data_IF_251695655121
#
_entry.id   IF_251695655121
#
_cell.length_a   1.000
_cell.length_b   1.000
_cell.length_c   1.000
_cell.angle_alpha   90.00
_cell.angle_beta   90.00
_cell.angle_gamma   90.00
#
_symmetry.space_group_name_H-M   'P 1'
#
loop_
_entity.id
_entity.type
_entity.pdbx_description
1 polymer ?
#
# COMPACT_ATOMS: atom_id res chain seq x y z
N UNK A 1 -2.67 5.20 2.93
CA UNK A 1 -2.50 5.53 1.60
C UNK A 1 -2.10 6.72 1.37
N UNK A 2 -0.93 6.87 0.39
CA UNK A 2 -0.45 7.91 -0.45
C UNK A 2 -0.97 8.07 -1.87
N UNK A 3 -1.46 9.65 -1.97
CA UNK A 3 -1.60 10.12 -2.93
C UNK A 3 -0.53 10.66 -3.70
N UNK A 4 -0.50 9.87 -4.76
CA UNK A 4 0.59 10.47 -5.67
C UNK A 4 0.06 12.36 -6.62
N UNK A 5 1.39 13.08 -6.51
CA UNK A 5 0.83 14.46 -7.28
C UNK A 5 1.77 14.20 -8.07
N UNK A 6 1.13 14.10 -9.62
CA UNK A 6 2.12 14.29 -11.00
C UNK A 6 3.26 15.53 -10.68
N UNK A 7 4.26 14.77 -10.85
CA UNK A 7 6.06 15.61 -11.03
C UNK A 7 6.17 15.11 -12.37
N UNK A 8 6.54 15.82 -13.47
CA UNK A 8 7.21 15.73 -14.40
C UNK A 8 8.85 15.06 -14.35
N UNK A 9 9.17 13.86 -14.99
CA UNK A 9 10.74 13.26 -15.03
C UNK A 9 11.59 13.94 -15.01
N UNK A 10 12.90 14.05 -14.20
CA UNK A 10 13.90 14.68 -14.58
C UNK A 10 14.93 13.79 -14.76
N UNK A 11 16.08 14.22 -16.05
CA UNK A 11 16.44 13.04 -16.35
C UNK A 11 18.10 13.07 -15.81
N UNK A 12 18.47 12.97 -15.02
CA UNK A 12 19.63 12.91 -14.16
C UNK A 12 20.12 11.99 -13.18
N UNK A 13 21.09 11.37 -13.40
CA UNK A 13 22.13 10.06 -13.36
C UNK A 13 22.33 10.12 -12.33
N UNK A 14 22.63 11.46 -11.46
CA UNK A 14 23.25 11.68 -10.07
C UNK A 14 22.09 12.60 -9.13
N UNK A 15 20.89 12.25 -8.87
CA UNK A 15 20.26 12.95 -8.10
C UNK A 15 20.69 12.71 -6.58
N UNK A 16 21.27 13.32 -5.67
CA UNK A 16 21.10 12.81 -4.37
C UNK A 16 19.44 12.74 -3.92
N UNK A 17 19.06 11.45 -3.06
CA UNK A 17 17.93 11.35 -2.47
C UNK A 17 17.24 12.72 -2.15
N UNK A 18 15.90 12.92 -2.39
CA UNK A 18 15.41 14.64 -1.77
C UNK A 18 14.32 13.87 -1.34
N UNK A 19 14.24 14.33 -0.31
CA UNK A 19 12.44 14.03 0.46
C UNK A 19 11.59 15.00 -0.56
N UNK A 20 10.07 14.24 -0.25
CA UNK A 20 8.83 14.58 -1.08
C UNK A 20 8.07 15.31 -0.32
N UNK A 21 7.14 16.57 -0.36
CA UNK A 21 6.03 15.95 -0.14
C UNK A 21 4.90 15.48 0.00
N UNK A 22 4.37 14.68 0.63
CA UNK A 22 3.29 14.00 0.55
C UNK A 22 2.44 13.94 1.06
N UNK A 23 1.03 13.72 0.23
CA UNK A 23 -0.57 13.73 1.08
C UNK A 23 -0.62 12.29 1.40
N UNK A 24 -0.76 12.04 2.69
CA UNK A 24 -0.91 10.60 3.35
C UNK A 24 -2.42 10.86 3.32
N UNK A 25 -3.33 9.91 2.94
CA UNK A 25 -4.69 9.41 3.85
C UNK A 25 -4.57 8.19 4.39
N UNK A 26 -5.33 8.46 5.91
CA UNK A 26 -5.39 8.02 7.20
C UNK A 26 -6.33 7.96 7.32
N UNK A 27 -7.02 6.73 8.62
CA UNK A 27 -8.04 5.95 8.69
C UNK A 27 -8.13 5.78 10.69
N UNK A 28 -8.64 6.77 11.62
CA UNK A 28 -8.29 6.56 12.87
C UNK A 28 -8.89 5.02 13.59
N UNK A 29 -8.06 4.57 14.50
CA UNK A 29 -8.32 3.26 14.98
C UNK A 29 -9.56 2.73 15.75
N UNK A 30 -10.70 4.41 15.89
CA UNK A 30 -11.44 4.35 16.62
C UNK A 30 -12.55 2.99 16.79
N UNK A 31 -12.20 2.29 16.09
CA UNK A 31 -12.71 1.41 16.17
C UNK A 31 -12.34 -0.47 15.61
N UNK A 32 -10.94 0.23 15.86
CA UNK A 32 -9.64 -0.98 15.29
C UNK A 32 -10.10 -2.47 16.73
N UNK A 33 -9.88 -3.40 16.27
CA UNK A 33 -10.28 -4.83 17.00
C UNK A 33 -9.79 -6.37 16.12
N UNK A 34 -9.38 -7.28 16.31
CA UNK A 34 -9.37 -8.11 15.83
C UNK A 34 -10.24 -9.44 16.12
N UNK A 35 -11.27 -8.95 15.21
CA UNK A 35 -12.40 -10.05 15.65
C UNK A 35 -12.66 -11.26 14.75
N UNK A 36 -12.04 -11.17 13.71
CA UNK A 36 -12.02 -12.52 12.94
C UNK A 36 -10.14 -12.82 12.05
N UNK A 37 -9.97 -13.64 11.32
CA UNK A 37 -8.70 -13.72 11.27
C UNK A 37 -8.57 -14.28 9.47
N UNK A 38 -7.93 -13.16 8.62
CA UNK A 38 -7.75 -13.17 7.39
C UNK A 38 -6.65 -13.20 6.93
N UNK A 39 -5.47 -13.49 8.09
CA UNK A 39 -4.20 -13.55 7.51
C UNK A 39 -3.26 -14.09 8.94
N UNK A 40 -1.87 -14.36 8.11
CA UNK A 40 -1.47 -15.72 9.34
C UNK A 40 -0.72 -14.13 10.90
N UNK A 41 -1.30 -13.42 10.91
CA UNK A 41 -0.49 -11.97 11.78
C UNK A 41 -2.04 -11.52 12.72
N UNK A 42 -2.97 -11.93 12.43
CA UNK A 42 -4.40 -12.08 13.11
C UNK A 42 -4.47 -13.18 14.17
N UNK A 43 -4.78 -13.02 15.22
CA UNK A 43 -4.84 -13.61 16.45
C UNK A 43 -5.89 -12.60 17.34
N UNK A 44 -7.44 -13.25 17.33
CA UNK A 44 -8.36 -13.18 18.08
C UNK A 44 -8.69 -13.69 19.52
N UNK A 45 -7.33 -14.28 19.95
CA UNK A 45 -7.41 -14.83 21.32
C UNK A 45 -6.50 -13.35 22.19
N UNK A 46 -6.08 -12.45 21.64
CA UNK A 46 -5.47 -11.13 22.20
C UNK A 46 -6.38 -10.07 21.81
N UNK A 47 -6.97 -9.64 22.99
CA UNK A 47 -7.68 -8.21 22.81
C UNK A 47 -6.80 -7.40 22.58
N UNK A 48 -7.46 -6.35 21.53
CA UNK A 48 -6.48 -5.14 20.99
C UNK A 48 -6.79 -3.74 22.34
N UNK A 49 -5.08 -3.08 22.57
CA UNK A 49 -5.75 -2.48 23.40
C UNK A 49 -5.83 -1.17 22.46
N UNK A 50 -7.10 -0.45 22.67
CA UNK A 50 -7.48 -0.10 21.54
C UNK A 50 -6.73 1.61 21.59
N UNK A 51 -6.75 1.74 23.14
CA UNK A 51 -6.29 3.09 23.36
C UNK A 51 -4.89 3.62 22.76
N UNK A 52 -3.75 2.09 22.96
CA UNK A 52 -2.38 2.33 22.52
C UNK A 52 -2.60 2.31 21.18
N UNK A 53 -3.47 1.46 20.11
CA UNK A 53 -3.43 2.04 19.24
C UNK A 53 -3.78 3.34 18.41
N UNK A 54 -4.79 3.90 19.09
CA UNK A 54 -4.95 5.57 18.98
C UNK A 54 -4.08 6.40 19.03
N UNK A 55 -3.16 5.98 20.20
CA UNK A 55 -1.71 6.74 20.94
C UNK A 55 -0.43 6.70 19.53
N UNK A 56 -0.31 5.26 18.98
CA UNK A 56 0.55 4.69 18.36
C UNK A 56 0.03 5.32 16.88
N UNK A 57 -1.10 5.55 16.46
CA UNK A 57 -1.57 5.91 15.31
C UNK A 57 -1.46 7.54 15.28
N UNK A 58 -1.39 7.99 16.25
CA UNK A 58 -1.74 10.19 16.61
C UNK A 58 0.08 10.20 16.51
N UNK A 59 0.91 9.04 16.85
CA UNK A 59 2.39 10.01 17.16
C UNK A 59 2.94 9.28 15.45
N UNK A 60 2.38 8.74 14.62
CA UNK A 60 2.91 8.84 13.09
C UNK A 60 2.03 9.39 12.59
N UNK A 61 1.18 9.76 12.66
CA UNK A 61 0.19 11.10 11.95
C UNK A 61 1.03 12.53 12.41
N UNK A 62 1.45 12.62 13.84
CA UNK A 62 1.68 14.48 14.13
C UNK A 62 3.67 13.89 13.21
N UNK A 63 4.35 12.71 13.62
CA UNK A 63 5.75 12.72 12.66
C UNK A 63 5.44 12.84 11.11
N UNK A 64 4.09 12.35 10.42
CA UNK A 64 4.31 13.08 9.12
C UNK A 64 3.72 14.62 8.70
N UNK A 65 3.29 14.67 9.63
CA UNK A 65 2.91 16.68 9.56
C UNK A 65 4.14 17.35 10.53
N UNK A 66 5.37 16.45 11.34
CA UNK A 66 6.42 17.26 11.69
C UNK A 66 7.54 17.28 10.30
N UNK A 67 7.32 16.36 9.59
CA UNK A 67 7.79 16.00 8.22
C UNK A 67 7.89 16.81 7.31
N UNK A 68 6.67 17.69 7.44
CA UNK A 68 5.90 18.92 6.09
C UNK A 68 4.58 18.30 5.60
N UNK A 69 4.41 16.88 5.43
CA UNK A 69 3.43 16.35 4.76
C UNK A 69 2.17 16.87 5.39
N UNK A 70 1.01 16.38 4.47
CA UNK A 70 -0.29 16.32 4.65
C UNK A 70 -0.75 15.34 5.12
N UNK A 71 -2.06 15.07 6.01
CA UNK A 71 -2.21 14.27 6.47
C UNK A 71 -3.93 14.35 6.52
N UNK A 72 -4.91 14.01 5.59
CA UNK A 72 -6.18 14.18 5.35
C UNK A 72 -6.81 12.50 5.80
N UNK A 73 -8.27 12.40 6.85
CA UNK A 73 -8.67 11.41 6.94
C UNK A 73 -9.88 11.05 6.13
N UNK A 74 -10.05 9.54 6.38
CA UNK A 74 -11.52 8.83 6.35
C UNK A 74 -12.10 8.51 7.28
N UNK A 75 -13.15 9.25 7.70
CA UNK A 75 -13.89 8.64 8.73
C UNK A 75 -14.26 7.14 8.86
N UNK A 76 -13.45 7.05 9.99
CA UNK A 76 -13.70 5.02 10.92
C UNK A 76 -15.40 5.08 10.40
N UNK A 77 -15.45 3.98 10.08
CA UNK A 77 -16.92 3.40 10.15
C UNK A 77 -17.19 2.04 11.22
N UNK A 78 -18.16 2.16 11.83
CA UNK A 78 -18.24 0.75 12.99
C UNK A 78 -18.64 0.08 12.03
N UNK A 79 -17.95 -1.41 12.87
CA UNK A 79 -17.98 -2.64 12.02
C UNK A 79 -17.23 -2.88 11.11
N UNK A 80 -16.20 -1.95 10.68
CA UNK A 80 -14.98 -2.26 9.55
C UNK A 80 -13.52 -1.94 10.59
N UNK A 81 -13.32 -2.88 11.28
CA UNK A 81 -12.21 -2.74 12.08
C UNK A 81 -10.80 -2.34 11.31
N UNK A 82 -10.99 -2.99 10.00
CA UNK A 82 -9.70 -2.93 9.62
C UNK A 82 -9.15 -1.62 8.91
N UNK A 83 -10.47 -0.59 8.42
CA UNK A 83 -10.04 0.72 8.07
C UNK A 83 -9.03 1.24 8.36
N UNK A 84 -8.09 1.02 9.40
CA UNK A 84 -6.66 1.57 10.12
C UNK A 84 -5.93 1.27 9.08
N UNK A 85 -6.14 0.37 7.69
CA UNK A 85 -5.36 -0.09 7.36
C UNK A 85 -5.63 0.22 5.88
N UNK A 86 -5.71 2.15 5.70
CA UNK A 86 -6.36 2.60 4.74
C UNK A 86 -5.52 2.53 3.35
N UNK A 87 -4.33 2.22 3.39
CA UNK A 87 -3.33 1.78 2.10
C UNK A 87 -4.07 0.88 1.13
N UNK A 88 -5.28 -0.45 2.11
CA UNK A 88 -5.64 -1.02 1.18
C UNK A 88 -6.83 -0.62 0.53
N UNK A 89 -7.08 0.85 0.67
CA UNK A 89 -8.52 1.40 0.14
C UNK A 89 -8.25 1.58 -1.11
N UNK A 90 -7.47 1.69 -1.72
CA UNK A 90 -7.13 2.14 -3.19
C UNK A 90 -5.92 3.11 -3.59
N UNK A 91 -5.86 2.95 -4.73
CA UNK A 91 -4.73 3.89 -5.32
C UNK A 91 -4.94 4.86 -5.92
N UNK A 92 -4.39 6.19 -5.69
CA UNK A 92 -4.39 7.23 -6.41
C UNK A 92 -3.40 7.98 -6.77
N UNK A 93 -2.99 7.63 -8.64
CA UNK A 93 -1.70 8.53 -9.15
C UNK A 93 -1.72 9.37 -10.49
N UNK A 94 -1.17 10.04 -10.48
CA UNK A 94 -1.47 10.65 -11.75
C UNK A 94 -2.68 11.26 -12.21
N UNK A 95 -3.32 11.94 -11.04
CA UNK A 95 -4.89 12.30 -10.67
C UNK A 95 -6.29 11.39 -11.41
N UNK A 96 -5.69 9.98 -11.59
CA UNK A 96 -6.53 9.07 -11.48
C UNK A 96 -6.97 8.10 -10.30
N UNK A 97 -7.79 7.77 -10.36
CA UNK A 97 -8.44 7.37 -8.91
C UNK A 97 -8.69 5.75 -9.20
N UNK A 98 -8.06 5.06 -8.42
CA UNK A 98 -9.17 3.41 -8.51
C UNK A 98 -9.21 2.65 -6.61
N UNK A 99 -10.25 2.65 -6.81
CA UNK A 99 -10.70 2.06 -5.37
C UNK A 99 -10.53 0.66 -5.36
N UNK A 100 -10.65 0.22 -4.36
CA UNK A 100 -10.42 -1.07 -3.65
C UNK A 100 -11.35 -2.20 -4.08
N UNK A 101 -11.43 -2.88 -4.34
CA UNK A 101 -12.37 -4.46 -4.21
C UNK A 101 -11.72 -5.49 -3.28
N UNK A 102 -12.00 -5.52 -2.04
CA UNK A 102 -11.49 -6.03 -1.03
C UNK A 102 -12.12 -7.53 -1.64
N UNK A 103 -10.63 -8.79 -1.44
CA UNK A 103 -11.18 -10.24 -1.35
C UNK A 103 -12.12 -10.70 -0.02
N UNK A 104 -12.04 -10.27 1.23
CA UNK A 104 -12.48 -10.87 1.90
C UNK A 104 -13.92 -9.58 2.25
N UNK A 105 -14.98 -10.58 2.83
CA UNK A 105 -16.71 -9.97 2.88
C UNK A 105 -16.44 -8.76 4.17
N UNK A 106 -15.69 -9.32 5.07
CA UNK A 106 -15.18 -8.13 6.79
C UNK A 106 -14.70 -6.66 6.01
N UNK A 107 -13.99 -6.96 4.67
CA UNK A 107 -13.47 -5.30 4.57
C UNK A 107 -14.33 -4.66 3.49
N UNK A 108 -15.35 -5.74 2.57
CA UNK A 108 -16.19 -5.19 1.40
C UNK A 108 -16.86 -3.82 1.66
N UNK A 109 -16.98 -3.67 2.69
CA UNK A 109 -17.73 -2.29 3.28
C UNK A 109 -16.99 -1.18 3.24
N UNK A 110 -15.46 -0.94 3.25
CA UNK A 110 -14.65 0.04 3.36
C UNK A 110 -14.58 0.44 2.26
N UNK A 111 -14.71 0.25 0.52
CA UNK A 111 -14.65 0.61 -0.25
C UNK A 111 -15.76 1.99 -0.43
N UNK A 112 -16.61 1.63 0.40
CA UNK A 112 -17.25 3.15 -0.48
C UNK A 112 -17.25 4.27 0.12
N UNK A 113 -16.74 3.83 1.61
CA UNK A 113 -16.27 5.04 2.14
C UNK A 113 -14.81 6.06 1.44
N UNK A 114 -14.16 4.89 0.49
CA UNK A 114 -12.71 5.23 0.03
C UNK A 114 -13.03 6.24 -1.09
N UNK A 115 -14.11 5.04 -1.81
CA UNK A 115 -15.17 5.90 -3.40
C UNK A 115 -15.36 7.42 -2.95
N UNK A 116 -16.09 7.51 -1.99
CA UNK A 116 -16.91 8.77 -1.42
C UNK A 116 -15.65 9.72 -0.99
N UNK A 117 -14.61 9.19 -0.13
CA UNK A 117 -13.88 10.42 0.35
C UNK A 117 -13.19 10.83 -1.43
N UNK A 118 -12.61 10.10 -2.29
CA UNK A 118 -11.93 10.51 -3.24
C UNK A 118 -12.90 11.31 -4.27
N UNK A 119 -14.05 10.69 -4.12
CA UNK A 119 -15.25 12.05 -5.28
C UNK A 119 -15.48 12.97 -4.46
N UNK A 120 -15.07 13.25 -2.90
CA UNK A 120 -14.99 14.78 -2.48
C UNK A 120 -14.02 15.64 -2.84
N UNK A 121 -12.80 14.74 -2.85
CA UNK A 121 -11.98 15.27 -3.28
C UNK A 121 -11.41 15.46 -4.59
N UNK A 122 -12.03 15.95 -5.51
CA UNK A 122 -12.29 15.89 -6.66
C UNK A 122 -11.68 15.11 -8.03
N UNK A 123 -11.70 13.45 -7.21
CA UNK A 123 -11.26 12.30 -8.03
C UNK A 123 -12.27 11.66 -8.93
N UNK A 124 -12.30 10.50 -9.79
CA UNK A 124 -13.32 10.38 -10.23
C UNK A 124 -12.94 8.50 -9.82
N UNK A 125 -13.07 8.03 -9.16
CA UNK A 125 -12.94 6.68 -8.59
C UNK A 125 -13.48 5.72 -9.51
N UNK A 126 -12.72 4.94 -9.96
CA UNK A 126 -12.84 3.09 -10.63
C UNK A 126 -13.17 2.20 -10.02
N UNK A 127 -13.83 1.41 -9.76
CA UNK A 127 -14.25 0.13 -9.88
C UNK A 127 -13.25 -1.13 -10.62
N UNK A 128 -13.09 -2.08 -10.43
CA UNK A 128 -12.09 -2.95 -11.05
C UNK A 128 -13.43 -3.92 -10.95
N UNK A 129 -13.30 -5.00 -11.76
CA UNK A 129 -13.84 -6.30 -12.09
C UNK A 129 -14.13 -7.13 -11.29
N UNK A 130 -12.29 -7.23 -11.22
CA UNK A 130 -11.72 -8.06 -9.92
C UNK A 130 -10.81 -7.58 -9.14
N UNK A 131 -10.65 -8.58 -7.71
CA UNK A 131 -10.36 -8.10 -6.72
C UNK A 131 -8.93 -7.32 -6.59
N UNK A 132 -9.51 -6.01 -6.24
CA UNK A 132 -7.76 -5.16 -5.79
C UNK A 132 -7.79 -4.79 -4.39
N UNK A 133 -6.93 -4.73 -3.82
CA UNK A 133 -6.67 -4.18 -2.36
C UNK A 133 -5.57 -2.88 -2.62
N UNK A 134 -6.11 -2.03 -3.45
CA UNK A 134 -5.18 -0.72 -3.09
C UNK A 134 -3.80 -0.75 -3.21
N UNK A 135 -2.94 -0.09 -2.87
CA UNK A 135 -1.11 0.36 -2.22
C UNK A 135 -0.92 -0.47 -1.02
N UNK A 136 -1.83 -1.65 -0.81
CA UNK A 136 -1.30 -2.62 -0.42
C UNK A 136 -0.67 -4.03 -1.02
N UNK A 137 -1.14 -3.62 -2.26
CA UNK A 137 -0.80 -4.35 -3.49
C UNK A 137 0.33 -3.52 -4.67
N UNK A 138 -0.06 -2.64 -4.71
CA UNK A 138 -0.01 -1.64 -6.19
C UNK A 138 0.98 -0.33 -5.16
N UNK A 139 2.26 -0.72 -5.24
CA UNK A 139 3.37 0.66 -5.24
C UNK A 139 4.08 0.77 -6.51
N UNK A 140 3.63 2.46 -6.45
CA UNK A 140 3.96 3.16 -7.92
C UNK A 140 6.05 3.25 -7.46
N UNK A 141 6.78 2.83 -7.74
CA UNK A 141 8.03 3.01 -8.13
C UNK A 141 8.00 4.00 -10.16
N UNK A 142 8.53 5.19 -9.66
CA UNK A 142 8.84 6.05 -10.66
C UNK A 142 7.50 6.24 -11.37
N UNK A 143 8.28 5.94 -12.73
CA UNK A 143 7.10 5.92 -13.75
C UNK A 143 6.13 4.27 -13.87
N UNK A 144 6.53 3.35 -13.12
CA UNK A 144 5.65 1.86 -12.88
C UNK A 144 4.85 1.49 -12.17
N UNK A 145 4.18 0.83 -12.38
CA UNK A 145 3.39 0.29 -10.79
C UNK A 145 3.73 -1.53 -10.95
N UNK A 146 4.38 -1.51 -9.15
CA UNK A 146 4.65 -2.83 -9.26
C UNK A 146 3.20 -3.29 -8.53
N UNK A 147 2.75 -4.80 -8.99
CA UNK A 147 1.41 -5.15 -8.19
C UNK A 147 1.50 -6.29 -7.95
N UNK A 148 1.63 -6.95 -6.72
CA UNK A 148 1.62 -8.30 -6.01
C UNK A 148 0.05 -8.78 -6.26
N UNK A 149 -0.15 -10.19 -6.41
CA UNK A 149 -1.41 -11.15 -6.76
C UNK A 149 -0.35 -12.33 -6.17
N UNK A 150 -1.63 -13.44 -5.72
CA UNK A 150 -1.08 -14.75 -5.00
C UNK A 150 -2.50 -14.76 -3.80
N UNK A 151 -2.44 -13.94 -3.30
CA UNK A 151 -3.48 -14.23 -1.66
C UNK A 151 -4.76 -12.95 -1.91
N UNK A 152 -4.67 -11.82 -2.39
CA UNK A 152 -5.39 -10.86 -2.57
C UNK A 152 -5.67 -10.47 -3.21
N UNK A 153 -5.01 -9.28 -4.14
CA UNK A 153 -5.44 -8.81 -5.57
C UNK A 153 -5.25 -10.39 -6.62
N UNK A 154 -6.28 -10.01 -7.42
CA UNK A 154 -6.14 -10.81 -8.41
C UNK A 154 -5.79 -10.06 -9.61
N UNK A 155 -4.86 -11.19 -9.99
CA UNK A 155 -3.82 -10.66 -11.21
C UNK A 155 -4.35 -10.10 -12.76
N UNK A 156 -5.68 -10.58 -12.95
CA UNK A 156 -6.68 -9.88 -14.00
C UNK A 156 -7.03 -8.57 -13.63
N UNK A 157 -7.28 -7.90 -12.21
CA UNK A 157 -6.92 -6.73 -12.28
C UNK A 157 -5.99 -5.48 -12.55
N UNK A 158 -4.80 -6.56 -12.57
CA UNK A 158 -3.81 -5.47 -13.36
C UNK A 158 -4.02 -4.81 -14.83
N UNK A 159 -4.27 -5.60 -15.41
CA UNK A 159 -4.33 -5.07 -17.19
C UNK A 159 -5.86 -3.72 -16.76
N UNK A 160 -6.89 -4.35 -15.70
CA UNK A 160 -7.69 -3.15 -15.45
C UNK A 160 -7.30 -1.75 -15.22
N UNK A 161 -6.13 -2.18 -14.12
CA UNK A 161 -5.70 -0.87 -13.51
C UNK A 161 -4.83 -0.19 -14.60
N UNK A 162 -3.68 -1.04 -15.24
CA UNK A 162 -2.99 -0.61 -16.30
C UNK A 162 -3.61 0.48 -16.92
N UNK A 163 -4.77 0.27 -17.60
CA UNK A 163 -5.20 0.95 -18.65
C UNK A 163 -5.91 2.33 -17.97
N UNK A 164 -7.10 2.20 -16.98
CA UNK A 164 -7.44 3.39 -16.16
C UNK A 164 -6.64 4.29 -15.84
N UNK A 165 -5.34 4.00 -15.20
CA UNK A 165 -4.31 4.86 -14.65
C UNK A 165 -3.76 5.12 -16.09
N UNK A 166 -3.14 4.58 -16.77
CA UNK A 166 -2.25 4.68 -18.38
C UNK A 166 -0.29 4.73 -17.92
N UNK A 167 -0.64 3.64 -17.17
CA UNK A 167 0.76 3.21 -16.38
C UNK A 167 0.94 1.96 -16.85
N UNK A 168 2.47 1.24 -16.72
CA UNK A 168 3.20 0.20 -17.01
C UNK A 168 2.53 -0.68 -15.35
N UNK A 169 2.03 -1.83 -15.78
CA UNK A 169 1.93 -2.45 -14.33
C UNK A 169 2.80 -4.32 -14.31
N UNK A 170 3.41 -4.46 -13.45
CA UNK A 170 4.64 -5.07 -13.47
C UNK A 170 4.04 -6.41 -12.28
N UNK A 171 3.03 -7.32 -12.91
CA UNK A 171 3.07 -8.28 -12.37
C UNK A 171 4.04 -9.54 -11.02
N UNK A 172 3.69 -9.30 -9.75
CA UNK A 172 5.27 -10.30 -8.85
C UNK A 172 3.77 -11.44 -8.11
N UNK A 173 4.39 -12.07 -7.95
CA UNK A 173 3.56 -13.41 -7.61
C UNK A 173 4.05 -13.98 -6.14
N UNK A 174 3.31 -13.35 -5.05
CA UNK A 174 3.50 -13.89 -3.77
C UNK A 174 3.44 -15.37 -3.35
N UNK A 175 4.39 -16.15 -2.85
CA UNK A 175 4.11 -17.42 -2.68
C UNK A 175 3.87 -17.46 -1.16
N UNK A 176 4.64 -17.06 -0.09
CA UNK A 176 4.71 -16.89 1.12
C UNK A 176 3.41 -16.58 2.04
N UNK A 177 2.46 -17.19 2.30
CA UNK A 177 1.43 -16.74 3.13
C UNK A 177 1.45 -15.35 4.12
N UNK A 178 2.56 -15.24 4.67
CA UNK A 178 3.07 -14.27 5.94
C UNK A 178 3.25 -13.18 5.18
N UNK A 179 3.37 -13.04 3.65
CA UNK A 179 3.60 -11.71 2.96
C UNK A 179 2.44 -11.98 2.14
N UNK A 180 1.15 -11.90 2.41
CA UNK A 180 -0.01 -12.20 2.09
C UNK A 180 -0.28 -10.66 1.02
N UNK A 181 0.16 -9.29 1.11
CA UNK A 181 0.46 -8.01 0.40
C UNK A 181 1.69 -8.09 0.13
N UNK A 182 2.09 -7.24 -1.14
CA UNK A 182 3.17 -6.14 -1.58
C UNK A 182 4.05 -5.51 -0.89
N UNK A 183 3.04 -4.96 0.17
CA UNK A 183 3.67 -3.74 0.88
C UNK A 183 4.33 -4.59 2.18
N UNK A 184 3.81 -5.44 2.31
CA UNK A 184 4.83 -6.63 3.37
C UNK A 184 6.22 -7.11 2.80
N UNK A 185 6.33 -7.27 1.91
CA UNK A 185 7.88 -8.27 1.26
C UNK A 185 8.32 -7.42 0.22
N UNK A 186 8.05 -5.99 0.27
CA UNK A 186 8.47 -5.02 -0.30
C UNK A 186 8.29 -3.42 -0.20
N UNK A 187 9.22 -2.42 0.03
CA UNK A 187 9.08 -0.88 0.18
C UNK A 187 9.56 -0.24 -0.82
N UNK A 188 9.35 0.66 -1.65
CA UNK A 188 9.86 1.55 -1.94
C UNK A 188 9.93 2.47 -1.63
N UNK A 189 11.51 2.82 -1.87
CA UNK A 189 12.21 4.27 -0.82
C UNK A 189 12.47 5.35 -1.94
N UNK A 190 12.62 5.22 -3.22
CA UNK A 190 12.32 6.50 -4.18
C UNK A 190 11.96 6.26 -5.38
N UNK A 191 12.15 6.62 -6.20
CA UNK A 191 11.96 6.27 -7.94
C UNK A 191 12.71 4.95 -8.69
N UNK A 192 13.66 4.97 -8.08
CA UNK A 192 14.93 3.75 -8.41
C UNK A 192 15.03 2.73 -7.33
N UNK A 193 15.06 2.83 -6.45
CA UNK A 193 15.12 1.91 -5.06
C UNK A 193 14.35 1.44 -4.67
N UNK A 194 14.44 -0.07 -4.17
CA UNK A 194 13.37 -0.70 -3.33
C UNK A 194 14.21 -1.21 -2.36
N UNK A 195 13.67 -1.89 -1.31
CA UNK A 195 13.40 -3.03 -0.61
C UNK A 195 12.88 -4.11 -0.44
N UNK A 196 13.26 -5.35 -0.50
CA UNK A 196 12.76 -6.52 -0.74
C UNK A 196 13.16 -7.95 0.24
N UNK A 197 12.14 -8.64 0.47
CA UNK A 197 12.07 -10.06 0.80
C UNK A 197 12.05 -10.73 -0.37
N UNK A 198 13.22 -11.51 -1.14
CA UNK A 198 13.54 -12.10 -1.69
C UNK A 198 12.17 -13.74 -1.63
N UNK A 199 12.24 -14.15 -0.67
CA UNK A 199 11.94 -15.61 -0.29
C UNK A 199 10.23 -14.95 -0.02
N UNK A 200 10.09 -14.47 -0.44
CA UNK A 200 8.35 -14.04 -0.16
C UNK A 200 7.48 -14.46 -1.57
N UNK A 201 8.72 -13.76 -2.92
CA UNK A 201 8.26 -14.38 -4.40
C UNK A 201 8.69 -15.44 -5.21
N UNK A 202 7.79 -16.18 -5.78
CA UNK A 202 7.74 -16.69 -7.11
C UNK A 202 9.19 -16.33 -7.57
N UNK A 203 9.93 -17.65 -7.95
CA UNK A 203 11.17 -17.09 -8.95
C UNK A 203 11.21 -16.27 -10.09
N UNK A 204 10.20 -16.36 -10.82
CA UNK A 204 10.42 -15.86 -12.39
C UNK A 204 9.81 -13.89 -11.56
N UNK A 205 9.09 -13.55 -10.62
CA UNK A 205 9.57 -12.44 -9.80
C UNK A 205 10.33 -11.86 -9.15
N UNK A 206 11.24 -12.83 -8.75
CA UNK A 206 12.70 -12.47 -8.34
C UNK A 206 13.51 -11.72 -9.43
N UNK A 207 13.48 -12.82 -10.40
CA UNK A 207 14.04 -12.42 -11.56
C UNK A 207 13.88 -11.21 -12.21
N UNK A 208 12.81 -10.81 -11.79
CA UNK A 208 11.95 -9.10 -12.54
C UNK A 208 12.36 -8.48 -11.65
N UNK A 209 12.66 -8.83 -10.64
CA UNK A 209 12.86 -7.78 -9.51
C UNK A 209 14.11 -7.73 -9.41
N UNK A 210 15.35 -8.78 -9.60
CA UNK A 210 16.62 -8.01 -9.56
C UNK A 210 17.12 -7.49 -11.08
N UNK A 211 16.46 -7.71 -12.70
CA UNK A 211 16.84 -7.04 -13.55
C UNK A 211 15.94 -5.33 -13.64
N UNK A 212 15.23 -5.36 -12.77
CA UNK A 212 14.60 -4.19 -12.70
C UNK A 212 15.30 -3.16 -11.76
N UNK A 213 15.82 -3.78 -10.78
CA UNK A 213 15.81 -3.21 -9.80
C UNK A 213 17.25 -3.87 -9.12
N UNK A 214 18.70 -3.46 -10.31
CA UNK A 214 19.90 -4.32 -9.30
C UNK A 214 20.67 -4.16 -8.37
N UNK A 215 20.17 -2.97 -7.50
CA UNK A 215 20.70 -1.96 -6.69
C UNK A 215 20.08 -2.14 -5.18
N UNK A 216 18.50 -3.16 -5.74
CA UNK A 216 17.55 -3.61 -4.36
C UNK A 216 18.06 -3.61 -3.56
N UNK A 217 17.69 -3.31 -2.40
CA UNK A 217 18.11 -4.26 -0.94
C UNK A 217 17.43 -5.36 -0.48
N UNK A 218 17.89 -6.45 -0.32
CA UNK A 218 17.36 -7.90 0.05
C UNK A 218 17.63 -7.81 1.74
N UNK A 219 16.32 -8.15 2.08
CA UNK A 219 16.29 -8.06 4.00
C UNK A 219 16.31 -9.83 4.29
N UNK A 220 17.29 -9.78 4.79
CA UNK A 220 17.26 -10.90 6.07
C UNK A 220 15.63 -11.30 6.44
N UNK A 221 15.89 -13.09 6.86
CA UNK A 221 14.87 -13.61 7.43
C UNK A 221 13.79 -12.43 8.71
N UNK A 222 14.94 -11.96 9.66
CA UNK A 222 14.78 -11.35 10.91
C UNK A 222 14.20 -10.34 10.60
N UNK A 223 14.65 -9.34 9.87
CA UNK A 223 14.00 -8.14 9.22
C UNK A 223 12.70 -8.51 8.83
N UNK A 224 12.06 -9.30 7.97
CA UNK A 224 10.89 -9.56 7.19
C UNK A 224 9.67 -9.87 8.20
N UNK A 225 10.02 -11.12 8.71
CA UNK A 225 9.32 -11.81 10.06
C UNK A 225 8.89 -10.78 11.05
N UNK A 226 9.23 -9.02 11.23
CA UNK A 226 8.97 -8.08 11.94
C UNK A 226 8.08 -7.51 11.57
N UNK A 227 7.70 -7.43 10.24
CA UNK A 227 7.17 -6.86 9.16
C UNK A 227 7.88 -5.49 9.20
N UNK A 228 9.55 -5.25 8.58
CA UNK A 228 10.09 -4.99 8.77
C UNK A 228 10.12 -3.73 6.69
N UNK A 229 9.43 -4.25 5.80
CA UNK A 229 8.89 -3.46 4.95
C UNK A 229 7.84 -3.10 4.53
N UNK A 230 7.02 -3.05 6.00
CA UNK A 230 6.09 -2.18 5.97
C UNK A 230 5.81 -1.08 6.68
N UNK A 231 6.79 -0.43 5.21
CA UNK A 231 7.35 1.10 5.46
C UNK A 231 6.72 1.96 4.95
N UNK A 232 6.99 3.62 5.43
CA UNK A 232 6.69 4.49 3.98
C UNK A 232 7.60 5.61 3.88
N UNK A 233 8.24 5.51 2.83
CA UNK A 233 9.37 6.44 2.31
C UNK A 233 8.69 7.97 1.75
N UNK A 234 9.48 9.03 2.01
CA UNK A 234 9.60 10.23 1.74
C UNK A 234 10.60 10.42 0.66
N UNK A 235 11.15 9.50 0.11
CA UNK A 235 12.41 9.50 -1.17
C UNK A 235 13.60 9.71 -0.04
N UNK A 236 13.85 9.85 0.72
CA UNK A 236 15.11 9.76 1.40
C UNK A 236 15.84 8.65 1.82
#
# INVERSE_FOLDING_TARGET
MTIDVATTPDTDIANPRTARTRRYLMTAPSFYTVEYVINPWMDTSTPVDTQRAIDQWETLRQTYVDLGHSVELVEPLAGLPDMVYAANGGLIVNGRAVVARFAHAERAGESAAHADWMSRNGFVPVETRHVNEGQGDLLVVGSTILAGHGFRTDRRAHDEIADHVGMPVVGLELVDPRFYHLDTALAVLDDHTIAYYPPAFAERSRRTLAEMFPSAIELASSDAYVLGLNVVSDGL
#
